data_IF_778126492667
#
_entry.id   IF_778126492667
#
_cell.length_a   1.000
_cell.length_b   1.000
_cell.length_c   1.000
_cell.angle_alpha   90.00
_cell.angle_beta   90.00
_cell.angle_gamma   90.00
#
_symmetry.space_group_name_H-M   'P 1'
#
loop_
_entity.id
_entity.type
_entity.pdbx_description
1 polymer ?
#
# COMPACT_ATOMS: atom_id res chain seq x y z
N UNK A 1 -21.73 -2.31 4.19
CA UNK A 1 -20.79 -2.18 2.96
C UNK A 1 -20.20 -0.36 3.71
N UNK A 2 -18.74 -0.84 3.61
CA UNK A 2 -17.42 0.34 4.29
C UNK A 2 -17.19 0.76 2.35
N UNK A 3 -17.68 2.38 2.13
CA UNK A 3 -17.29 3.44 1.22
C UNK A 3 -15.61 3.54 0.85
N UNK A 4 -15.28 2.91 -0.20
CA UNK A 4 -13.86 3.43 0.00
C UNK A 4 -13.17 4.14 -1.65
N UNK A 5 -12.89 5.86 -1.36
CA UNK A 5 -12.84 5.95 -2.51
C UNK A 5 -11.87 7.24 -2.23
N UNK A 6 -11.07 7.10 -1.32
CA UNK A 6 -10.00 7.64 -1.45
C UNK A 6 -10.01 8.82 -0.33
N UNK A 7 -11.16 9.57 0.07
CA UNK A 7 -11.46 10.53 0.61
C UNK A 7 -12.18 10.96 1.84
N UNK A 8 -13.26 9.70 2.01
CA UNK A 8 -14.41 9.87 3.14
C UNK A 8 -13.99 8.91 4.14
N UNK A 9 -13.42 7.68 4.09
CA UNK A 9 -13.43 7.07 5.34
C UNK A 9 -13.40 7.29 6.62
N UNK A 10 -14.26 6.78 7.35
CA UNK A 10 -14.18 7.55 8.87
C UNK A 10 -13.36 6.69 9.75
N UNK A 11 -13.24 7.15 11.20
CA UNK A 11 -12.93 5.77 11.95
C UNK A 11 -13.03 5.14 12.44
N UNK A 12 -15.22 5.24 12.60
CA UNK A 12 -16.11 4.05 12.74
C UNK A 12 -16.23 3.25 11.41
N UNK A 13 -15.66 3.01 10.19
CA UNK A 13 -15.13 2.12 9.33
C UNK A 13 -14.09 1.20 9.24
N UNK A 14 -12.74 1.72 10.11
CA UNK A 14 -11.86 1.18 10.59
C UNK A 14 -12.28 0.55 12.06
N UNK A 15 -12.84 0.83 12.77
CA UNK A 15 -13.02 -0.22 13.93
C UNK A 15 -14.10 -0.77 13.32
N UNK A 16 -15.20 -0.64 12.38
CA UNK A 16 -15.91 -1.95 12.30
C UNK A 16 -14.85 -2.95 11.24
N UNK A 17 -14.43 -2.95 10.19
CA UNK A 17 -13.52 -3.40 9.62
C UNK A 17 -12.17 -4.00 10.68
N UNK A 18 -11.94 -4.10 11.43
CA UNK A 18 -10.56 -4.29 12.43
C UNK A 18 -11.47 -5.06 13.43
N UNK A 19 -13.16 -5.05 13.84
CA UNK A 19 -13.53 -6.16 14.34
C UNK A 19 -14.63 -6.81 13.59
N UNK A 20 -14.67 -7.15 12.32
CA UNK A 20 -15.32 -8.06 11.67
C UNK A 20 -14.31 -9.38 11.06
N UNK A 21 -14.82 -10.20 11.65
CA UNK A 21 -14.18 -11.99 11.32
C UNK A 21 -15.25 -12.16 9.71
N UNK A 22 -14.12 -12.78 9.24
CA UNK A 22 -14.55 -13.56 7.84
C UNK A 22 -14.59 -12.36 6.75
N UNK A 23 -15.52 -12.31 5.89
CA UNK A 23 -16.11 -11.57 4.28
C UNK A 23 -16.35 -10.10 5.10
N UNK A 24 -15.88 -8.92 4.17
CA UNK A 24 -16.07 -7.42 4.70
C UNK A 24 -16.20 -7.48 3.32
N UNK A 25 -17.67 -6.57 3.40
CA UNK A 25 -18.56 -5.56 2.42
C UNK A 25 -18.08 -4.33 2.43
N UNK A 26 -17.15 -4.15 0.68
CA UNK A 26 -16.51 -2.80 0.68
C UNK A 26 -17.35 -2.49 -0.77
N UNK A 27 -17.27 -1.00 -0.48
CA UNK A 27 -18.06 -0.22 -2.15
C UNK A 27 -16.04 0.01 -2.37
N UNK A 28 -15.92 -0.33 -3.60
CA UNK A 28 -14.28 0.64 -4.13
C UNK A 28 -14.72 1.25 -5.14
N UNK A 29 -14.71 2.83 -5.18
CA UNK A 29 -15.45 3.51 -6.14
C UNK A 29 -13.92 3.43 -7.37
N UNK A 30 -15.40 2.71 -8.80
CA UNK A 30 -14.75 3.23 -9.84
C UNK A 30 -14.06 4.26 -10.53
N UNK A 31 -14.43 5.74 -9.99
CA UNK A 31 -14.51 6.62 -10.15
C UNK A 31 -12.49 7.11 -9.59
N UNK A 32 -12.35 6.69 -8.36
CA UNK A 32 -11.19 6.73 -7.90
C UNK A 32 -10.25 5.16 -8.10
N UNK A 33 -10.53 4.61 -8.51
CA UNK A 33 -9.85 3.46 -9.14
C UNK A 33 -9.32 4.16 -10.39
N UNK A 34 -10.21 4.92 -11.20
CA UNK A 34 -9.46 5.20 -12.54
C UNK A 34 -8.57 6.98 -12.36
N UNK A 35 -9.16 7.30 -11.15
CA UNK A 35 -8.15 8.33 -11.04
C UNK A 35 -6.34 7.96 -10.40
N UNK A 36 -6.54 6.82 -9.95
CA UNK A 36 -4.82 5.76 -9.37
C UNK A 36 -4.24 5.14 -10.79
N UNK A 37 -5.00 4.48 -11.27
CA UNK A 37 -4.77 4.43 -13.12
C UNK A 37 -4.06 5.57 -13.50
N UNK A 38 -5.04 6.92 -13.61
CA UNK A 38 -4.32 7.87 -14.31
C UNK A 38 -3.37 8.10 -13.68
N UNK A 39 -2.89 8.48 -12.23
CA UNK A 39 -1.64 8.65 -11.88
C UNK A 39 -0.63 7.77 -12.35
N UNK A 40 -0.60 6.42 -11.99
CA UNK A 40 0.04 5.22 -12.47
C UNK A 40 0.90 5.69 -13.74
N UNK A 41 0.09 5.70 -14.86
CA UNK A 41 0.45 6.52 -16.08
C UNK A 41 0.93 7.80 -15.82
N UNK A 42 0.87 8.69 -15.26
CA UNK A 42 1.94 9.71 -15.26
C UNK A 42 2.87 9.45 -14.40
N UNK A 43 2.92 8.32 -13.35
CA UNK A 43 4.36 8.54 -12.58
C UNK A 43 5.42 7.52 -13.58
N UNK A 44 4.89 6.47 -14.88
CA UNK A 44 5.38 5.75 -15.81
C UNK A 44 5.75 6.71 -16.73
N UNK A 45 4.98 7.93 -17.28
CA UNK A 45 5.53 9.16 -18.45
C UNK A 45 6.75 10.20 -17.45
N UNK A 46 6.55 10.21 -15.93
CA UNK A 46 7.50 11.16 -16.05
C UNK A 46 8.70 10.64 -15.81
N UNK A 47 8.78 9.19 -15.58
CA UNK A 47 10.14 8.33 -15.21
C UNK A 47 11.05 8.30 -16.61
N UNK A 48 10.35 8.40 -17.84
CA UNK A 48 10.96 8.43 -19.18
C UNK A 48 11.70 9.95 -19.04
N UNK A 49 11.41 10.91 -18.43
CA UNK A 49 11.57 12.42 -18.60
C UNK A 49 12.45 13.17 -17.51
N UNK A 50 12.59 12.25 -16.47
CA UNK A 50 12.58 13.30 -15.48
C UNK A 50 13.57 12.12 -14.17
N UNK A 51 13.93 12.39 -13.59
CA UNK A 51 14.70 11.54 -11.90
C UNK A 51 13.40 11.78 -11.27
N UNK A 52 12.75 10.76 -10.77
CA UNK A 52 12.01 10.61 -9.96
C UNK A 52 12.92 9.38 -8.47
N UNK A 53 12.73 10.73 -7.52
CA UNK A 53 13.03 9.50 -6.53
C UNK A 53 12.06 8.45 -5.55
N UNK A 54 13.04 7.42 -5.82
CA UNK A 54 12.60 5.94 -5.34
C UNK A 54 12.07 5.19 -6.30
N UNK A 55 11.99 5.89 -7.52
CA UNK A 55 11.75 5.44 -8.96
C UNK A 55 12.51 4.99 -10.12
N UNK A 56 13.47 6.11 -10.26
CA UNK A 56 14.84 6.09 -11.18
C UNK A 56 15.94 6.42 -10.53
N UNK A 57 15.80 6.52 -9.14
CA UNK A 57 16.68 6.96 -8.06
C UNK A 57 16.73 5.90 -6.97
N UNK A 58 17.92 5.28 -6.12
CA UNK A 58 17.63 4.81 -4.66
C UNK A 58 16.65 5.81 -3.48
N UNK A 59 16.31 5.28 -2.53
CA UNK A 59 16.21 6.05 -1.47
C UNK A 59 16.66 6.05 -0.49
N UNK A 60 16.54 6.95 0.73
CA UNK A 60 17.37 7.20 2.02
C UNK A 60 18.51 7.76 1.50
N UNK A 61 19.71 7.81 2.14
CA UNK A 61 20.99 7.77 1.48
C UNK A 61 21.31 7.54 0.63
N UNK A 62 20.83 6.32 -0.50
CA UNK A 62 21.11 6.48 -1.88
C UNK A 62 20.22 6.95 -2.67
N UNK A 63 19.45 8.32 -2.69
CA UNK A 63 19.03 9.19 -3.39
C UNK A 63 19.20 9.26 -4.30
N UNK A 64 20.77 9.65 -4.31
CA UNK A 64 21.88 9.95 -5.19
C UNK A 64 21.73 8.56 -6.63
N UNK A 65 21.97 7.99 -6.14
CA UNK A 65 22.16 6.29 -7.19
C UNK A 65 20.94 6.42 -8.21
N UNK A 66 21.47 6.09 -9.40
CA UNK A 66 20.96 6.09 -10.40
C UNK A 66 20.66 4.89 -10.64
N UNK A 67 18.76 4.39 -10.66
CA UNK A 67 18.72 3.09 -11.15
C UNK A 67 17.73 2.90 -12.31
N UNK A 68 17.17 1.74 -12.86
CA UNK A 68 16.25 1.28 -13.73
C UNK A 68 15.62 1.37 -13.08
N UNK A 69 14.24 2.12 -13.93
CA UNK A 69 12.85 2.11 -13.01
C UNK A 69 12.06 0.93 -13.32
N UNK A 70 12.95 -0.18 -12.63
CA UNK A 70 12.31 -1.99 -13.23
C UNK A 70 11.45 -2.33 -11.95
N UNK A 71 10.32 -3.65 -12.33
CA UNK A 71 10.08 -4.74 -11.54
C UNK A 71 11.31 -5.42 -10.19
N UNK A 72 12.73 -5.43 -10.74
CA UNK A 72 13.36 -5.86 -9.80
C UNK A 72 14.42 -4.94 -8.98
N UNK A 73 14.06 -3.44 -9.78
CA UNK A 73 14.22 -2.18 -8.34
C UNK A 73 13.54 -2.28 -7.19
N UNK A 74 12.05 -2.38 -7.96
CA UNK A 74 10.48 -2.38 -6.49
C UNK A 74 11.30 -3.70 -5.79
N UNK A 75 11.06 -5.09 -6.07
CA UNK A 75 11.39 -6.38 -5.60
C UNK A 75 12.60 -5.52 -4.42
N UNK A 76 13.69 -5.42 -4.80
CA UNK A 76 14.88 -5.06 -4.19
C UNK A 76 14.52 -4.37 -2.93
N UNK A 77 13.87 -3.35 -3.09
CA UNK A 77 13.52 -2.19 -1.85
C UNK A 77 12.51 -2.95 -1.28
N UNK A 78 11.67 -3.33 -1.76
CA UNK A 78 10.42 -4.50 -0.64
C UNK A 78 11.26 -5.31 0.02
N UNK A 79 11.93 -5.72 -0.06
CA UNK A 79 13.00 -6.89 0.10
C UNK A 79 14.14 -6.60 1.25
N UNK A 80 14.31 -5.15 0.99
CA UNK A 80 15.54 -4.49 1.81
C UNK A 80 14.78 -3.54 3.18
N UNK A 81 13.51 -3.42 2.95
CA UNK A 81 12.76 -2.78 3.77
C UNK A 81 11.64 -3.98 4.84
N UNK A 82 11.66 -5.00 4.22
CA UNK A 82 10.78 -6.09 5.45
C UNK A 82 11.60 -6.14 6.37
N UNK A 83 12.21 -5.74 7.15
CA UNK A 83 13.12 -5.88 8.50
C UNK A 83 12.42 -5.66 9.91
N UNK A 84 11.19 -5.95 9.46
CA UNK A 84 9.89 -5.81 11.22
C UNK A 84 10.69 -7.20 11.92
N UNK A 85 10.08 -6.83 12.97
CA UNK A 85 10.35 -7.99 14.07
C UNK A 85 9.23 -8.39 15.41
N UNK A 86 9.41 -8.94 16.13
CA UNK A 86 8.54 -9.20 17.47
C UNK A 86 7.17 -9.71 16.87
N UNK A 87 6.41 -9.74 17.58
CA UNK A 87 5.24 -10.58 17.40
C UNK A 87 4.03 -9.99 16.19
N UNK A 88 3.18 -11.16 15.82
CA UNK A 88 2.59 -10.91 14.74
C UNK A 88 1.62 -9.60 15.06
N UNK A 89 1.06 -8.67 14.29
CA UNK A 89 -0.23 -8.03 14.73
C UNK A 89 -1.66 -8.94 14.36
N UNK A 90 -2.52 -8.83 15.35
CA UNK A 90 -3.85 -9.10 15.44
C UNK A 90 -4.62 -9.28 14.08
N UNK A 91 -5.40 -9.94 13.76
CA UNK A 91 -5.70 -9.52 12.62
C UNK A 91 -6.81 -8.49 11.77
N UNK A 92 -7.58 -7.77 13.15
CA UNK A 92 -8.01 -6.74 13.08
C UNK A 92 -7.46 -5.99 13.09
N UNK A 93 -6.00 -5.59 13.47
CA UNK A 93 -5.21 -4.68 13.28
C UNK A 93 -5.01 -4.35 12.21
N UNK A 94 -4.20 -5.56 11.40
CA UNK A 94 -3.93 -5.59 9.92
C UNK A 94 -5.34 -5.68 8.60
N UNK A 95 -5.86 -6.04 9.40
CA UNK A 95 -7.24 -5.44 8.29
C UNK A 95 -7.62 -3.98 8.33
N UNK A 96 -7.55 -3.30 9.30
CA UNK A 96 -7.84 -1.91 9.38
C UNK A 96 -6.74 -1.20 8.85
N UNK A 97 -5.05 -1.78 8.75
CA UNK A 97 -4.40 -0.81 7.95
C UNK A 97 -4.26 -0.87 6.62
N UNK A 98 -4.74 -2.32 6.09
CA UNK A 98 -4.46 -2.75 4.81
C UNK A 98 -6.44 -1.96 4.35
N UNK A 99 -6.69 -1.29 4.81
CA UNK A 99 -8.24 -0.80 4.47
C UNK A 99 -8.13 0.57 4.39
N UNK A 100 -7.26 1.22 5.73
CA UNK A 100 -7.07 2.92 5.44
C UNK A 100 -5.83 2.96 4.15
N UNK A 101 -4.61 2.08 4.14
CA UNK A 101 -4.06 2.46 2.96
C UNK A 101 -4.29 2.12 1.63
N UNK A 102 -5.18 0.89 1.52
CA UNK A 102 -6.94 1.14 0.02
C UNK A 102 -6.47 2.46 -0.22
N UNK A 103 -7.52 3.06 0.96
CA UNK A 103 -7.99 4.46 0.86
C UNK A 103 -7.58 5.36 0.64
N UNK A 104 -6.22 5.52 1.27
CA UNK A 104 -4.61 6.29 0.86
C UNK A 104 -4.58 6.65 -0.52
N UNK A 105 -4.30 5.13 -1.31
CA UNK A 105 -3.94 4.61 -2.86
C UNK A 105 -4.88 5.12 -3.38
N UNK A 106 -6.12 4.74 -3.12
CA UNK A 106 -7.59 5.43 -4.00
C UNK A 106 -7.41 7.33 -3.87
N UNK A 107 -6.73 7.76 -3.12
CA UNK A 107 -6.63 9.41 -3.53
C UNK A 107 -6.09 9.55 -4.70
N UNK A 108 -5.43 8.89 -6.00
CA UNK A 108 -4.82 9.20 -6.81
C UNK A 108 -3.69 9.67 -6.90
N UNK A 109 -2.65 9.83 -6.01
CA UNK A 109 -1.57 10.74 -5.94
C UNK A 109 -0.49 9.50 -6.10
N UNK A 110 -0.33 8.53 -5.43
CA UNK A 110 0.77 7.74 -5.33
C UNK A 110 1.75 6.88 -6.12
N UNK A 111 1.07 7.04 -7.92
CA UNK A 111 1.72 6.68 -9.03
C UNK A 111 1.73 4.89 -8.83
N UNK A 112 0.75 4.49 -7.80
CA UNK A 112 0.96 2.97 -7.73
C UNK A 112 0.42 2.34 -8.44
N UNK A 113 0.95 0.98 -9.28
CA UNK A 113 0.22 0.08 -10.00
C UNK A 113 -1.24 -0.07 -9.66
N UNK A 114 -2.20 -0.27 -10.72
CA UNK A 114 -4.01 -0.44 -9.87
C UNK A 114 -4.16 -1.88 -9.69
N UNK A 115 -2.62 -3.02 -9.93
CA UNK A 115 -3.18 -4.23 -9.69
C UNK A 115 -2.74 -4.20 -7.85
N UNK A 116 -2.28 -3.77 -7.02
CA UNK A 116 -1.79 -3.90 -6.51
C UNK A 116 -2.97 -3.32 -5.33
N UNK A 117 -3.82 -2.49 -5.94
CA UNK A 117 -5.21 -1.69 -5.56
C UNK A 117 -6.12 -3.00 -5.24
N UNK A 118 -6.11 -3.36 -6.64
CA UNK A 118 -6.84 -4.59 -6.54
C UNK A 118 -6.85 -5.54 -5.22
N UNK A 119 -4.96 -6.29 -5.13
CA UNK A 119 -4.98 -7.13 -4.19
C UNK A 119 -5.00 -6.85 -2.68
N UNK A 120 -4.84 -5.31 -2.49
CA UNK A 120 -5.48 -4.89 -1.44
C UNK A 120 -7.13 -4.92 -1.20
N UNK A 121 -7.56 -4.54 -2.05
CA UNK A 121 -9.17 -4.36 -2.07
C UNK A 121 -9.79 -6.37 -1.93
N UNK A 122 -9.01 -7.18 -2.30
CA UNK A 122 -9.42 -8.48 -2.57
C UNK A 122 -9.10 -9.01 -0.75
N UNK A 123 -7.88 -8.74 -0.12
CA UNK A 123 -7.12 -8.79 1.12
C UNK A 123 -7.94 -8.98 1.92
N UNK A 124 -8.60 -7.35 2.31
CA UNK A 124 -9.48 -6.63 2.89
C UNK A 124 -11.11 -7.47 3.25
N UNK A 125 -11.53 -7.84 1.66
CA UNK A 125 -12.55 -8.16 1.45
C UNK A 125 -13.07 -9.68 1.91
N UNK A 126 -11.95 -10.29 1.72
CA UNK A 126 -11.70 -11.94 1.70
C UNK A 126 -11.76 -12.22 3.45
N UNK A 127 -10.38 -11.27 4.38
CA UNK A 127 -10.08 -11.90 5.31
C UNK A 127 -8.62 -12.06 5.38
N UNK A 128 -7.89 -12.52 4.00
CA UNK A 128 -6.82 -13.61 3.61
C UNK A 128 -5.76 -12.47 3.58
N UNK A 129 -5.32 -12.12 5.30
CA UNK A 129 -4.99 -11.26 5.81
C UNK A 129 -2.97 -11.58 5.71
N UNK A 130 -1.92 -10.76 5.15
CA UNK A 130 -1.15 -11.27 5.63
C UNK A 130 0.07 -11.21 7.10
N UNK A 131 0.41 -11.32 7.13
CA UNK A 131 1.36 -11.63 8.61
C UNK A 131 2.45 -10.68 8.60
N UNK A 132 2.16 -9.78 9.37
CA UNK A 132 2.85 -8.40 9.50
C UNK A 132 3.16 -8.11 10.94
N UNK A 133 4.68 -7.86 11.66
CA UNK A 133 4.98 -7.77 12.71
C UNK A 133 5.27 -6.70 13.19
N UNK A 134 4.98 -6.13 14.66
CA UNK A 134 4.78 -5.01 15.39
C UNK A 134 5.65 -4.01 15.68
N UNK A 135 7.31 -4.61 15.66
CA UNK A 135 8.23 -3.31 15.68
C UNK A 135 9.11 -3.37 14.42
N UNK A 136 9.68 -2.36 14.43
CA UNK A 136 10.27 -1.77 12.92
C UNK A 136 9.88 -0.56 12.18
N UNK A 137 8.78 0.06 12.35
CA UNK A 137 8.13 1.06 11.97
C UNK A 137 8.65 2.01 13.33
N UNK A 138 9.45 3.60 12.55
CA UNK A 138 9.14 4.48 13.80
C UNK A 138 8.63 6.16 13.46
N UNK A 139 7.59 5.70 12.68
CA UNK A 139 6.28 7.04 12.25
C UNK A 139 6.56 7.83 11.44
N UNK A 140 7.81 7.74 10.81
CA UNK A 140 8.35 8.38 9.66
C UNK A 140 7.96 7.48 8.07
N UNK A 141 6.46 7.36 8.11
CA UNK A 141 6.54 6.02 7.12
C UNK A 141 6.78 4.46 7.86
N UNK A 142 5.70 3.76 7.52
CA UNK A 142 6.04 2.53 8.47
C UNK A 142 6.45 1.36 7.08
N UNK A 143 7.26 1.95 6.23
CA UNK A 143 8.24 1.01 5.83
C UNK A 143 7.96 -0.69 6.07
N UNK A 144 8.82 -0.81 7.24
CA UNK A 144 8.94 -2.51 7.17
C UNK A 144 7.58 -3.24 7.19
N UNK A 145 6.75 -2.82 7.98
CA UNK A 145 5.06 -3.30 8.36
C UNK A 145 4.93 -3.75 6.74
N UNK A 146 4.50 -2.37 6.06
CA UNK A 146 3.91 -2.36 4.59
C UNK A 146 4.51 -2.89 3.57
N UNK A 147 6.07 -3.40 3.79
CA UNK A 147 7.23 -3.91 2.58
C UNK A 147 6.32 -5.29 2.90
N UNK A 148 6.52 -6.06 4.33
CA UNK A 148 5.86 -7.31 4.63
C UNK A 148 4.73 -7.28 3.44
N UNK A 149 3.46 -6.42 4.03
CA UNK A 149 2.47 -6.54 3.45
C UNK A 149 2.33 -6.40 2.01
N UNK A 150 3.66 -5.77 1.11
CA UNK A 150 3.85 -5.74 -0.35
C UNK A 150 4.25 -7.05 -0.96
N UNK A 151 4.89 -7.87 0.09
CA UNK A 151 5.66 -9.04 -0.60
C UNK A 151 4.53 -10.13 -0.21
N UNK A 152 3.57 -9.70 0.31
CA UNK A 152 2.98 -11.08 0.44
C UNK A 152 1.57 -11.14 -0.45
N UNK A 153 1.50 -9.97 -1.30
CA UNK A 153 0.47 -9.33 -2.22
C UNK A 153 0.92 -9.62 -3.22
#
# INVERSE_FOLDING_TARGET
MIRVDGRTLRCADVVTAARTEGPLDIDVSIAAQRAAEHAWKLAEDLSTRRVVYGRTTGVGANKDDTVESSREHGLRLLRSHAGASGDVLPPGQVRAMLLIRLNQLLSGRSGISPELIGALAEAVRSGALPLVHRLGAIGTGDLAPLAETALAL
#
